data_IF_608658239990
#
_entry.id   IF_608658239990
#
_cell.length_a   1.000
_cell.length_b   1.000
_cell.length_c   1.000
_cell.angle_alpha   90.00
_cell.angle_beta   90.00
_cell.angle_gamma   90.00
#
_symmetry.space_group_name_H-M   'P 1'
#
loop_
_entity.id
_entity.type
_entity.pdbx_description
1 polymer ?
2 water ?
#
# COMPACT_ATOMS: atom_id res chain seq x y z
N UNK A 1 -9.19 1.76 3.49
CA UNK A 1 -7.70 1.86 3.58
C UNK A 1 -7.08 1.04 2.47
N UNK A 2 -6.08 1.64 1.82
CA UNK A 2 -5.21 0.93 0.90
C UNK A 2 -3.78 1.37 1.18
N UNK A 3 -2.90 0.39 1.36
CA UNK A 3 -1.47 0.61 1.51
C UNK A 3 -0.75 -0.26 0.49
N UNK A 4 0.24 0.34 -0.17
CA UNK A 4 1.16 -0.40 -1.00
C UNK A 4 2.59 0.01 -0.68
N UNK A 5 3.44 -1.00 -0.67
CA UNK A 5 4.87 -0.84 -0.51
C UNK A 5 5.55 -1.69 -1.58
N UNK A 6 6.44 -1.06 -2.36
CA UNK A 6 7.23 -1.78 -3.38
C UNK A 6 8.70 -1.44 -3.24
#
# INVERSE_FOLDING_TARGET
>A
LYIQWL
#
